data_IF_624810684739
#
_entry.id   IF_624810684739
#
_cell.length_a   1.000
_cell.length_b   1.000
_cell.length_c   1.000
_cell.angle_alpha   90.00
_cell.angle_beta   90.00
_cell.angle_gamma   90.00
#
_symmetry.space_group_name_H-M   'P 1'
#
loop_
_entity.id
_entity.type
_entity.pdbx_description
1 polymer ?
#
# COMPACT_ATOMS: atom_id res chain seq x y z
N UNK A 1 21.60 12.81 5.58
CA UNK A 1 21.87 11.84 4.40
C UNK A 1 20.51 11.09 3.59
N UNK A 2 20.53 11.22 2.64
CA UNK A 2 19.17 10.62 1.68
C UNK A 2 19.73 9.19 0.98
N UNK A 3 18.84 7.67 1.58
CA UNK A 3 19.20 6.65 0.84
C UNK A 3 17.67 6.20 0.40
N UNK A 4 17.87 5.05 -0.60
CA UNK A 4 16.68 5.14 -1.61
C UNK A 4 16.77 3.61 -1.93
N UNK A 5 15.38 2.78 -1.97
CA UNK A 5 15.55 1.25 -2.62
C UNK A 5 14.52 1.22 -3.10
N UNK A 6 14.69 0.84 -4.34
CA UNK A 6 13.88 0.20 -5.01
C UNK A 6 13.42 -1.78 -5.01
N UNK A 7 12.64 -2.02 -4.86
CA UNK A 7 12.33 -3.40 -4.82
C UNK A 7 10.58 -3.62 -5.07
N UNK A 8 10.30 -4.98 -5.32
CA UNK A 8 9.07 -5.48 -5.95
C UNK A 8 8.96 -6.83 -4.50
N UNK A 9 7.51 -6.06 -4.38
CA UNK A 9 6.79 -7.34 -2.98
C UNK A 9 6.49 -8.77 -4.37
N UNK A 10 6.45 -9.66 -3.49
CA UNK A 10 5.50 -10.68 -3.80
C UNK A 10 4.40 -10.67 -4.27
N UNK A 11 4.00 -11.15 -5.32
CA UNK A 11 2.46 -11.28 -5.56
C UNK A 11 1.68 -11.45 -4.77
N UNK A 12 0.55 -10.41 -4.12
CA UNK A 12 -0.43 -10.85 -3.42
C UNK A 12 -1.67 -10.85 -4.22
N UNK A 13 -2.55 -11.61 -3.53
CA UNK A 13 -4.22 -11.86 -3.91
C UNK A 13 -4.70 -10.04 -3.77
N UNK A 14 -5.81 -9.95 -4.20
CA UNK A 14 -6.77 -8.88 -4.13
C UNK A 14 -7.05 -8.77 -2.95
N UNK A 15 -6.80 -7.03 -2.18
CA UNK A 15 -7.15 -7.29 -0.30
C UNK A 15 -6.17 -6.71 -0.14
N UNK A 16 -6.60 -6.37 1.28
CA UNK A 16 -5.53 -5.72 1.86
C UNK A 16 -4.31 -6.38 2.93
N UNK A 17 -3.61 -5.70 2.77
CA UNK A 17 -1.77 -6.73 3.23
C UNK A 17 -1.21 -5.88 4.27
N UNK A 18 -1.08 -6.17 5.65
CA UNK A 18 0.13 -5.87 6.27
C UNK A 18 1.65 -6.56 5.69
N UNK A 19 2.12 -5.52 5.31
CA UNK A 19 3.74 -5.61 4.89
C UNK A 19 5.07 -4.60 5.66
N UNK A 20 4.82 -4.17 6.42
CA UNK A 20 5.42 -3.64 7.29
C UNK A 20 6.92 -4.64 7.59
N UNK A 21 7.04 -5.70 7.96
CA UNK A 21 8.37 -6.43 7.69
C UNK A 21 8.86 -7.36 6.60
N UNK A 22 7.79 -6.90 5.04
CA UNK A 22 8.74 -7.24 4.07
C UNK A 22 9.51 -5.66 3.60
N UNK A 23 8.72 -4.42 4.17
CA UNK A 23 9.54 -3.33 3.81
C UNK A 23 10.67 -3.11 4.45
N UNK A 24 10.57 -3.28 6.22
CA UNK A 24 11.89 -3.05 6.88
C UNK A 24 12.65 -3.90 6.55
N UNK A 25 12.48 -5.41 5.91
CA UNK A 25 13.31 -5.70 5.17
C UNK A 25 14.68 -5.68 4.39
N UNK A 26 14.18 -4.62 3.30
CA UNK A 26 14.29 -3.66 2.27
C UNK A 26 15.38 -2.64 2.79
N UNK A 27 15.42 -2.12 3.92
CA UNK A 27 16.04 -1.18 4.04
C UNK A 27 17.33 -1.67 5.26
N UNK A 28 18.64 -0.77 5.13
CA UNK A 28 19.57 -0.68 5.97
C UNK A 28 19.22 -0.19 7.11
N UNK A 29 20.08 0.37 7.74
CA UNK A 29 20.33 1.02 9.56
C UNK A 29 19.43 1.83 9.26
N UNK A 30 18.52 2.46 9.80
CA UNK A 30 17.61 3.87 10.05
C UNK A 30 18.59 3.99 10.49
N UNK A 31 18.44 5.70 10.53
CA UNK A 31 18.93 7.41 11.26
C UNK A 31 18.36 7.11 12.60
N UNK A 32 18.82 7.59 13.13
CA UNK A 32 18.40 8.28 14.50
C UNK A 32 17.04 9.06 14.49
N UNK A 33 17.07 10.11 13.64
CA UNK A 33 15.82 10.63 13.34
C UNK A 33 15.50 11.04 11.83
N UNK A 34 14.61 11.23 11.08
CA UNK A 34 14.49 10.80 9.87
C UNK A 34 13.17 10.77 9.25
N UNK A 35 12.55 10.18 8.03
CA UNK A 35 11.45 10.38 7.61
C UNK A 35 11.75 8.74 6.92
N UNK A 36 10.98 8.20 6.71
CA UNK A 36 10.64 7.55 5.30
C UNK A 36 9.61 7.22 4.76
N UNK A 37 9.62 7.42 3.40
CA UNK A 37 8.84 7.66 2.38
C UNK A 37 9.07 6.71 1.60
N UNK A 38 7.28 5.84 1.39
CA UNK A 38 6.91 4.68 0.85
C UNK A 38 6.61 5.01 -0.39
N UNK A 39 7.01 4.90 -1.41
CA UNK A 39 5.62 5.22 -3.03
C UNK A 39 5.73 4.19 -3.55
N UNK A 40 4.49 3.56 -4.15
CA UNK A 40 4.09 2.50 -4.76
C UNK A 40 3.72 3.35 -6.60
N UNK A 41 4.66 2.81 -7.64
CA UNK A 41 4.46 2.65 -8.55
C UNK A 41 3.77 2.06 -10.03
N UNK A 42 1.88 2.11 -9.26
CA UNK A 42 1.16 1.64 -9.78
C UNK A 42 -0.15 2.53 -9.85
N UNK A 43 -1.08 1.92 -10.62
CA UNK A 43 -2.13 3.12 -10.84
C UNK A 43 -3.48 1.91 -10.29
N UNK A 44 -3.00 0.62 -9.44
CA UNK A 44 -4.38 -0.24 -9.32
C UNK A 44 -3.92 -1.00 -7.99
N UNK A 45 -3.32 -0.37 -7.68
CA UNK A 45 -2.93 -0.70 -6.12
C UNK A 45 -2.37 0.24 -5.18
N UNK A 46 -2.23 0.42 -4.01
CA UNK A 46 -2.07 1.60 -2.99
C UNK A 46 -1.23 1.19 -1.87
N UNK A 47 -0.74 2.43 -0.69
CA UNK A 47 -0.39 2.29 0.58
C UNK A 47 -0.67 3.02 1.20
N UNK A 48 -1.00 2.51 1.97
CA UNK A 48 -1.98 3.55 3.73
C UNK A 48 -1.17 2.68 4.88
N UNK A 49 -1.38 3.50 6.23
CA UNK A 49 -1.21 3.26 7.45
C UNK A 49 -2.71 2.72 8.26
N UNK A 50 -2.97 1.69 8.36
CA UNK A 50 -4.38 1.44 10.04
C UNK A 50 -3.73 0.18 10.61
N UNK A 51 -4.69 -0.55 10.71
CA UNK A 51 -4.59 -1.32 12.48
C UNK A 51 -4.14 -2.67 11.20
N UNK A 52 -2.93 -3.28 12.31
CA UNK A 52 -2.07 -4.25 11.91
C UNK A 52 -3.00 -6.01 12.56
N UNK A 53 -3.24 -5.37 13.78
CA UNK A 53 -3.72 -6.50 14.63
C UNK A 53 -4.71 -7.53 14.30
N UNK A 54 -5.79 -6.91 13.99
CA UNK A 54 -6.90 -7.92 13.68
C UNK A 54 -7.27 -7.92 11.86
N UNK A 55 -7.56 -9.30 12.15
CA UNK A 55 -7.86 -9.43 10.29
C UNK A 55 -8.66 -8.95 9.58
N UNK A 56 -9.91 -8.94 10.72
CA UNK A 56 -10.99 -8.62 10.61
C UNK A 56 -11.48 -7.02 9.91
N UNK A 57 -9.99 -6.64 10.37
CA UNK A 57 -10.06 -4.60 9.84
C UNK A 57 -10.14 -4.54 8.35
N UNK A 58 -8.74 -5.76 7.79
CA UNK A 58 -8.59 -6.15 6.62
C UNK A 58 -9.56 -6.55 5.53
N UNK A 59 -10.24 -7.60 6.17
CA UNK A 59 -11.76 -7.83 5.63
C UNK A 59 -12.48 -6.84 5.19
N UNK A 60 -13.22 -5.80 6.14
CA UNK A 60 -13.68 -4.87 6.45
C UNK A 60 -13.67 -3.52 5.03
N UNK A 61 -11.98 -3.58 4.96
CA UNK A 61 -11.34 -2.51 4.06
C UNK A 61 -12.12 -3.03 3.02
N UNK A 62 -11.75 -4.33 2.18
CA UNK A 62 -12.37 -4.93 1.02
C UNK A 62 -13.93 -4.85 1.17
N UNK A 63 -14.46 -5.19 1.98
CA UNK A 63 -16.11 -5.23 2.06
C UNK A 63 -16.28 -3.76 1.69
N UNK A 64 -15.59 -2.80 2.45
CA UNK A 64 -16.48 -1.24 2.96
C UNK A 64 -16.16 -0.64 0.82
N UNK A 65 -15.21 -0.84 0.71
CA UNK A 65 -14.80 -0.05 -0.71
C UNK A 65 -14.95 -0.99 -1.78
N UNK A 66 -15.29 -2.15 -1.83
CA UNK A 66 -16.14 -2.62 -3.01
C UNK A 66 -17.53 -2.50 -2.95
N UNK A 67 -18.29 -1.90 -1.79
CA UNK A 67 -19.34 -1.26 -1.65
C UNK A 67 -19.70 -0.18 -2.10
N UNK A 68 -18.62 0.67 -1.50
CA UNK A 68 -18.39 2.15 -1.82
C UNK A 68 -18.17 2.39 -3.46
N UNK A 69 -17.09 2.00 -4.38
CA UNK A 69 -16.97 1.71 -5.13
C UNK A 69 -16.95 0.17 -5.99
N UNK A 70 -17.84 0.17 -6.70
CA UNK A 70 -18.57 -1.62 -7.37
C UNK A 70 -18.28 -1.88 -8.68
N UNK A 71 -18.40 -2.56 -9.44
CA UNK A 71 -17.51 -3.02 -10.37
C UNK A 71 -18.62 -3.18 -11.18
N UNK A 72 -18.96 -3.24 -12.73
CA UNK A 72 -20.19 -3.08 -13.62
C UNK A 72 -20.88 -2.22 -13.53
N UNK A 73 -20.41 -0.59 -13.05
CA UNK A 73 -21.25 0.53 -13.13
C UNK A 73 -21.14 0.68 -14.85
N UNK A 74 -22.47 0.68 -15.47
CA UNK A 74 -22.93 0.81 -16.68
C UNK A 74 -22.33 1.92 -17.35
N UNK A 75 -21.83 3.20 -16.70
CA UNK A 75 -21.34 4.31 -17.32
C UNK A 75 -19.52 4.21 -18.00
N UNK A 76 -19.34 3.14 -17.54
CA UNK A 76 -17.57 2.85 -17.22
C UNK A 76 -17.26 2.72 -18.74
N UNK A 77 -15.95 2.96 -19.37
CA UNK A 77 -15.37 3.54 -20.70
C UNK A 77 -14.15 2.39 -20.63
N UNK A 78 -13.68 2.39 -19.88
CA UNK A 78 -12.23 1.40 -19.37
C UNK A 78 -12.64 0.11 -19.01
N UNK A 79 -12.82 -0.66 -19.93
CA UNK A 79 -13.48 -1.91 -19.38
C UNK A 79 -12.83 -3.17 -20.07
N UNK A 80 -11.77 -2.30 -20.98
CA UNK A 80 -11.04 -4.17 -21.78
C UNK A 80 -9.73 -4.87 -20.96
N UNK A 81 -9.73 -4.44 -19.74
CA UNK A 81 -8.62 -4.97 -18.86
C UNK A 81 -9.44 -5.96 -17.87
N UNK A 82 -10.84 -6.10 -17.48
CA UNK A 82 -11.78 -6.72 -16.71
C UNK A 82 -12.01 -5.61 -16.09
N UNK A 83 -13.15 -6.06 -15.26
CA UNK A 83 -14.58 -5.46 -14.27
C UNK A 83 -13.55 -4.71 -13.18
N UNK A 84 -12.37 -5.45 -12.62
CA UNK A 84 -11.79 -4.67 -11.64
C UNK A 84 -11.15 -3.71 -11.92
N UNK A 85 -11.06 -3.05 -13.12
CA UNK A 85 -9.63 -2.74 -13.32
C UNK A 85 -9.80 -0.95 -13.04
N UNK A 86 -11.03 -0.65 -13.74
CA UNK A 86 -11.31 0.84 -13.57
C UNK A 86 -11.56 0.97 -12.20
N UNK A 87 -12.49 0.16 -10.95
CA UNK A 87 -13.06 0.41 -9.79
C UNK A 87 -11.43 0.16 -8.98
N UNK A 88 -10.33 -0.14 -9.25
CA UNK A 88 -9.31 -0.40 -8.99
C UNK A 88 -8.70 0.82 -9.05
N UNK A 89 -8.30 1.66 -10.32
CA UNK A 89 -7.62 2.89 -10.43
C UNK A 89 -8.71 3.78 -9.41
N UNK A 90 -9.73 4.29 -9.24
CA UNK A 90 -10.79 4.65 -8.38
C UNK A 90 -9.81 4.71 -6.90
N UNK A 91 -10.28 3.43 -6.43
CA UNK A 91 -9.78 2.90 -5.45
C UNK A 91 -8.38 3.49 -4.38
N UNK A 92 -7.48 3.25 -5.66
CA UNK A 92 -5.60 3.73 -5.57
C UNK A 92 -5.51 5.17 -5.15
N UNK A 93 -6.69 5.74 -6.33
CA UNK A 93 -6.51 7.56 -6.16
C UNK A 93 -7.16 7.58 -4.96
N UNK A 94 -7.91 7.32 -4.23
CA UNK A 94 -8.89 7.60 -3.05
C UNK A 94 -7.55 7.14 -1.75
N UNK A 95 -7.17 6.01 -1.90
CA UNK A 95 -6.17 5.91 -0.83
C UNK A 95 -4.91 5.97 -0.92
N UNK A 96 -4.45 6.47 -2.08
CA UNK A 96 -2.73 7.22 -2.30
C UNK A 96 -1.97 6.35 -2.62
N UNK A 97 -0.76 6.83 -2.84
CA UNK A 97 0.37 6.17 -4.03
C UNK A 97 1.36 6.80 -2.94
N UNK A 98 1.48 7.38 -1.74
CA UNK A 98 2.82 7.24 -1.10
C UNK A 98 1.97 7.70 0.79
N UNK A 99 3.13 7.35 1.47
CA UNK A 99 3.00 7.14 3.10
C UNK A 99 4.19 7.98 3.37
N UNK A 100 4.05 8.61 4.58
CA UNK A 100 5.23 8.89 5.37
C UNK A 100 5.40 8.75 6.37
N UNK A 101 6.76 7.91 7.15
CA UNK A 101 6.44 7.47 8.90
C UNK A 101 7.89 8.13 9.17
N UNK A 102 7.32 8.63 10.56
CA UNK A 102 8.79 9.66 10.94
C UNK A 102 9.88 8.06 11.92
N UNK A 103 10.47 8.61 11.94
CA UNK A 103 11.95 7.50 12.11
C UNK A 103 12.41 8.11 13.47
N UNK A 104 12.18 7.76 14.37
CA UNK A 104 12.74 8.09 16.15
C UNK A 104 13.74 6.82 16.67
N UNK A 105 14.90 7.41 16.98
CA UNK A 105 15.66 6.32 17.78
C UNK A 105 15.89 5.03 16.86
N UNK A 106 15.95 5.36 15.82
CA UNK A 106 16.83 4.07 14.64
C UNK A 106 15.32 3.45 14.13
N UNK A 107 14.08 3.83 14.17
CA UNK A 107 13.10 2.70 14.35
C UNK A 107 12.18 3.63 13.83
N UNK A 108 10.91 2.96 13.16
CA UNK A 108 9.99 3.15 12.55
C UNK A 108 8.74 3.93 13.68
N UNK A 109 8.40 4.92 13.90
CA UNK A 109 7.38 5.49 14.74
C UNK A 109 6.42 5.32 14.77
N UNK A 110 5.97 4.29 14.40
CA UNK A 110 4.42 3.69 14.17
C UNK A 110 3.59 3.53 15.64
N UNK A 111 2.50 4.04 15.75
CA UNK A 111 1.43 3.75 16.46
C UNK A 111 1.50 2.37 17.07
N UNK A 112 1.14 1.67 18.35
CA UNK A 112 0.95 0.59 18.73
C UNK A 112 0.12 -0.62 17.80
N UNK A 113 -0.75 0.05 17.00
CA UNK A 113 -1.46 -0.45 16.26
C UNK A 113 -1.96 -1.01 14.71
N UNK A 114 -0.68 0.48 14.69
CA UNK A 114 -0.74 0.67 12.83
C UNK A 114 0.91 0.14 12.63
N UNK A 115 0.25 -0.24 11.06
CA UNK A 115 1.15 -1.08 10.38
C UNK A 115 0.95 -0.56 8.70
N UNK A 116 1.94 -0.99 8.00
CA UNK A 116 2.25 -0.54 6.44
C UNK A 116 1.22 -1.60 5.81
N UNK A 117 0.05 -0.97 4.68
CA UNK A 117 -0.86 -1.64 4.04
C UNK A 117 -0.11 -1.61 2.65
N UNK A 118 -0.34 -2.58 1.61
CA UNK A 118 -0.30 -3.35 0.56
C UNK A 118 -1.77 -2.90 0.04
N UNK A 119 -2.46 -2.76 -0.32
CA UNK A 119 -3.84 -2.48 -0.98
C UNK A 119 -3.82 -2.43 -2.72
N UNK A 120 -4.51 -4.41 -2.53
CA UNK A 120 -4.23 -4.76 -4.00
C UNK A 120 -5.68 -4.71 -4.57
N UNK A 121 -6.01 -3.98 -5.67
CA UNK A 121 -7.37 -3.63 -5.89
C UNK A 121 -7.43 -4.82 -7.56
N UNK A 122 -6.14 -5.51 -7.46
CA UNK A 122 -6.66 -6.62 -9.08
C UNK A 122 -6.55 -7.62 -9.02
N UNK A 123 -7.55 -8.29 -9.39
CA UNK A 123 -7.84 -9.71 -8.98
C UNK A 123 -6.26 -10.63 -9.63
N UNK A 124 -5.66 -10.24 -10.48
CA UNK A 124 -4.47 -10.50 -10.84
C UNK A 124 -3.00 -9.28 -10.90
N UNK A 125 -3.11 -9.02 -10.11
CA UNK A 125 -2.01 -7.30 -10.16
C UNK A 125 -0.51 -7.72 -10.11
N UNK A 126 -0.21 -8.66 -10.21
CA UNK A 126 1.12 -9.21 -9.81
C UNK A 126 2.37 -8.81 -9.26
N UNK A 127 3.69 -8.61 -9.22
CA UNK A 127 4.43 -7.97 -8.22
C UNK A 127 4.24 -6.74 -8.20
N UNK A 128 3.74 -6.01 -7.13
CA UNK A 128 4.52 -4.69 -7.13
C UNK A 128 5.60 -4.02 -6.71
N UNK A 129 5.89 -2.60 -7.29
CA UNK A 129 6.91 -2.09 -6.75
C UNK A 129 7.12 -1.10 -6.26
N UNK A 130 7.75 -0.74 -4.65
CA UNK A 130 7.56 0.05 -4.17
C UNK A 130 9.19 0.72 -4.12
N UNK A 131 8.83 2.00 -3.77
CA UNK A 131 10.19 3.12 -3.53
C UNK A 131 10.19 3.66 -2.27
N UNK A 132 11.32 2.97 -1.07
CA UNK A 132 11.06 3.38 -0.09
C UNK A 132 12.35 4.72 0.05
N UNK A 133 12.38 5.90 0.23
CA UNK A 133 13.22 6.67 0.66
C UNK A 133 13.70 7.21 1.98
N UNK A 134 14.97 7.02 2.43
CA UNK A 134 15.16 7.49 3.88
C UNK A 134 15.97 8.30 3.83
N UNK A 135 15.29 9.93 4.48
CA UNK A 135 15.77 11.07 4.17
C UNK A 135 16.11 11.67 6.00
N UNK A 136 17.09 12.08 6.42
CA UNK A 136 17.35 12.24 7.27
C UNK A 136 18.31 13.42 7.57
#
# INVERSE_FOLDING_TARGET
MTSQYEFSLPSFSRGYHVITDLVMKQLDDLPDVGILNLFIKHTSAAVTINESADPDVLADFESIFNHIIPENLPFLKHTMEGTDDMPAHIKAAIIGCSIQIPITNGRLNLGTWQGIYLCEFRNLGGARKLVATVIS
#
